data_IF_047289523879
#
_entry.id   IF_047289523879
#
_cell.length_a   1.000
_cell.length_b   1.000
_cell.length_c   1.000
_cell.angle_alpha   90.00
_cell.angle_beta   90.00
_cell.angle_gamma   90.00
#
_symmetry.space_group_name_H-M   'P 1'
#
loop_
_entity.id
_entity.type
_entity.pdbx_description
1 polymer ?
#
# COMPACT_ATOMS: atom_id res chain seq x y z
N UNK A 1 25.16 0.62 64.13
CA UNK A 1 24.80 1.00 63.31
C UNK A 1 24.16 0.48 61.95
N UNK A 2 25.42 -0.48 61.29
CA UNK A 2 25.32 -0.58 59.92
C UNK A 2 23.68 -1.60 59.91
N UNK A 3 23.70 -2.38 60.66
CA UNK A 3 22.41 -3.35 60.77
C UNK A 3 21.49 -3.20 60.34
N UNK A 4 21.49 -1.83 61.19
CA UNK A 4 19.55 -0.94 61.52
C UNK A 4 19.66 -0.60 60.02
N UNK A 5 20.83 0.10 59.57
CA UNK A 5 20.69 0.80 58.13
C UNK A 5 20.10 -0.30 57.25
N UNK A 6 20.82 -1.18 57.14
CA UNK A 6 20.02 -2.76 56.09
C UNK A 6 18.93 -2.97 56.58
N UNK A 7 18.61 -3.24 57.62
CA UNK A 7 17.25 -3.72 58.10
C UNK A 7 15.61 -2.10 57.29
N UNK A 8 16.32 -0.58 57.48
CA UNK A 8 15.33 0.23 57.02
C UNK A 8 15.58 -0.08 55.30
N UNK A 9 16.20 0.47 54.65
CA UNK A 9 16.69 0.18 53.33
C UNK A 9 16.60 -1.19 52.71
N UNK A 10 16.05 -2.51 53.43
CA UNK A 10 15.52 -3.77 53.06
C UNK A 10 14.11 -3.60 53.27
N UNK A 11 14.03 -3.49 54.34
CA UNK A 11 12.09 -2.88 54.73
C UNK A 11 11.48 -2.02 53.48
N UNK A 12 12.51 -0.64 53.19
CA UNK A 12 12.01 0.19 52.48
C UNK A 12 11.65 -0.36 50.84
N UNK A 13 13.14 -0.93 50.99
CA UNK A 13 12.89 -1.98 49.36
C UNK A 13 11.51 -2.64 48.86
N UNK A 14 11.74 -3.77 49.89
CA UNK A 14 10.25 -4.62 50.26
C UNK A 14 9.02 -3.63 49.79
N UNK A 15 9.03 -2.60 50.82
CA UNK A 15 7.96 -1.50 51.07
C UNK A 15 7.51 -1.33 49.31
N UNK A 16 8.29 -0.68 48.68
CA UNK A 16 8.70 0.09 47.47
C UNK A 16 8.22 -1.19 46.30
N UNK A 17 8.53 -2.13 46.45
CA UNK A 17 8.24 -3.45 46.14
C UNK A 17 6.46 -4.03 45.84
N UNK A 18 6.31 -4.11 47.32
CA UNK A 18 4.87 -4.27 47.45
C UNK A 18 4.29 -3.10 46.96
N UNK A 19 4.04 -2.05 47.32
CA UNK A 19 3.45 -0.84 46.48
C UNK A 19 3.46 -1.09 45.07
N UNK A 20 4.38 -0.89 44.66
CA UNK A 20 4.65 -1.21 42.55
C UNK A 20 3.65 -2.68 42.40
N UNK A 21 3.38 -3.87 43.14
CA UNK A 21 2.45 -4.94 42.83
C UNK A 21 1.37 -4.43 43.40
N UNK A 22 0.96 -3.52 44.39
CA UNK A 22 -0.61 -3.65 44.62
C UNK A 22 -0.97 -2.31 44.18
N UNK A 23 -0.48 -0.94 44.02
CA UNK A 23 -0.66 0.35 43.49
C UNK A 23 -1.87 0.38 42.04
N UNK A 24 -1.11 -0.76 41.08
CA UNK A 24 -1.75 -0.98 39.71
C UNK A 24 -3.06 -1.30 39.85
N UNK A 25 -3.84 -2.09 40.35
CA UNK A 25 -4.85 -2.55 40.95
C UNK A 25 -6.07 -1.19 41.48
N UNK A 26 -5.36 -0.77 41.94
CA UNK A 26 -6.07 1.19 42.42
C UNK A 26 -6.74 2.43 41.30
N UNK A 27 -5.90 1.58 40.20
CA UNK A 27 -5.98 2.81 39.20
C UNK A 27 -7.07 2.79 38.56
N UNK A 28 -7.94 3.90 38.34
CA UNK A 28 -8.81 4.20 37.69
C UNK A 28 -9.26 3.73 36.27
N UNK A 29 -9.15 2.91 35.45
CA UNK A 29 -8.99 3.14 34.38
C UNK A 29 -9.47 3.55 32.91
N UNK A 30 -11.10 3.86 33.91
CA UNK A 30 -12.18 4.68 33.05
C UNK A 30 -11.56 6.57 32.66
N UNK A 31 -10.84 6.84 33.03
CA UNK A 31 -10.15 8.75 32.51
C UNK A 31 -9.32 8.30 31.36
N UNK A 32 -8.68 7.21 31.42
CA UNK A 32 -8.00 6.92 30.35
C UNK A 32 -9.19 6.72 29.32
N UNK A 33 -10.00 5.89 29.07
CA UNK A 33 -11.26 5.77 27.66
C UNK A 33 -11.10 7.32 27.30
N UNK A 34 -11.80 8.39 28.00
CA UNK A 34 -12.68 9.90 27.95
C UNK A 34 -10.98 10.33 26.96
N UNK A 35 -10.00 10.31 27.84
CA UNK A 35 -8.89 10.96 27.02
C UNK A 35 -8.65 10.22 26.16
N UNK A 36 -8.52 9.15 25.83
CA UNK A 36 -7.89 8.49 24.17
C UNK A 36 -9.25 8.95 23.55
N UNK A 37 -10.35 9.03 23.73
CA UNK A 37 -12.26 9.03 22.59
C UNK A 37 -11.53 10.71 22.30
N UNK A 38 -11.11 11.39 23.35
CA UNK A 38 -10.99 12.98 23.50
C UNK A 38 -10.04 13.46 22.04
N UNK A 39 -8.83 12.83 22.26
CA UNK A 39 -7.74 12.75 21.71
C UNK A 39 -7.61 12.50 20.59
N UNK A 40 -8.03 10.91 20.11
CA UNK A 40 -8.10 10.54 18.89
C UNK A 40 -9.35 10.81 18.18
N UNK A 41 -10.25 11.78 18.70
CA UNK A 41 -11.52 12.55 17.77
C UNK A 41 -10.41 13.51 17.66
N UNK A 42 -9.84 14.67 18.16
CA UNK A 42 -9.71 16.26 17.94
C UNK A 42 -8.79 15.56 16.66
N UNK A 43 -7.55 14.32 16.63
CA UNK A 43 -6.55 13.72 15.78
C UNK A 43 -6.97 13.12 14.28
N UNK A 44 -8.43 12.71 14.60
CA UNK A 44 -8.86 12.21 13.34
C UNK A 44 -10.58 13.43 12.47
N UNK A 45 -10.45 14.27 13.58
CA UNK A 45 -11.42 14.80 13.13
C UNK A 45 -13.06 14.46 13.51
N UNK A 46 -12.67 13.60 13.74
CA UNK A 46 -14.58 12.39 13.82
C UNK A 46 -14.72 11.90 15.38
N UNK A 47 -15.80 11.90 15.24
CA UNK A 47 -16.09 11.35 17.08
C UNK A 47 -15.57 9.95 17.07
N UNK A 48 -14.58 9.72 17.85
CA UNK A 48 -14.24 8.34 18.49
C UNK A 48 -14.99 8.08 19.70
N UNK A 49 -15.07 6.62 19.86
CA UNK A 49 -16.00 5.94 21.28
C UNK A 49 -15.54 4.40 21.26
N UNK A 50 -15.06 4.16 22.19
CA UNK A 50 -15.03 3.14 22.70
C UNK A 50 -15.83 2.11 23.41
N UNK A 51 -16.37 1.20 22.64
CA UNK A 51 -17.67 0.73 23.10
C UNK A 51 -17.29 -0.20 23.85
N UNK A 52 -16.37 -1.10 23.63
CA UNK A 52 -15.84 -2.25 24.37
C UNK A 52 -15.38 -2.02 25.71
N UNK A 53 -14.07 -3.09 25.81
CA UNK A 53 -13.03 -2.26 27.38
C UNK A 53 -11.71 -2.08 26.86
N UNK A 54 -11.30 -1.23 28.38
CA UNK A 54 -10.48 -0.30 28.23
C UNK A 54 -9.57 -1.03 29.11
N UNK A 55 -8.03 -1.79 28.69
CA UNK A 55 -7.39 -1.86 29.60
C UNK A 55 -5.86 -1.73 29.68
N UNK A 56 -5.10 -1.25 30.56
CA UNK A 56 -3.94 -0.59 30.70
C UNK A 56 -2.90 -1.40 30.99
N UNK A 57 -1.87 -1.46 31.01
CA UNK A 57 -0.94 -1.92 32.00
C UNK A 57 0.59 -1.04 31.85
N UNK A 58 0.94 -1.17 32.99
CA UNK A 58 2.33 0.38 33.42
C UNK A 58 3.67 -0.72 33.46
N UNK A 59 4.11 -1.85 33.82
CA UNK A 59 4.79 -2.50 33.77
C UNK A 59 5.12 -3.78 32.69
N UNK A 60 6.26 -4.07 32.49
CA UNK A 60 7.50 -3.12 32.49
C UNK A 60 7.56 -1.83 31.16
N UNK A 61 6.28 -1.67 30.58
CA UNK A 61 6.39 -1.05 29.20
C UNK A 61 4.49 -0.05 29.46
N UNK A 62 3.98 1.15 29.45
CA UNK A 62 3.40 1.46 29.49
C UNK A 62 2.60 1.13 28.18
N UNK A 63 1.14 0.65 27.87
CA UNK A 63 0.77 0.31 26.91
C UNK A 63 -0.95 0.39 27.58
N UNK A 64 -2.01 0.72 26.30
CA UNK A 64 -3.00 0.78 26.38
C UNK A 64 -3.85 0.01 25.78
N UNK A 65 -4.83 -0.89 25.81
CA UNK A 65 -5.82 -1.68 24.63
C UNK A 65 -7.21 -1.00 24.70
N UNK A 66 -7.59 -1.13 23.96
CA UNK A 66 -9.16 -0.38 23.68
C UNK A 66 -10.11 -1.94 22.70
N UNK A 67 -10.72 -2.09 22.99
CA UNK A 67 -11.85 -3.27 22.38
C UNK A 67 -13.21 -2.91 21.78
N UNK A 68 -13.77 -2.79 20.25
CA UNK A 68 -14.45 -2.03 20.00
C UNK A 68 -14.59 -1.31 19.74
N UNK A 69 -13.71 -0.63 19.01
CA UNK A 69 -13.18 1.15 18.97
C UNK A 69 -13.99 1.53 17.36
N UNK A 70 -14.78 2.89 17.07
CA UNK A 70 -15.16 3.08 16.46
C UNK A 70 -15.47 4.34 16.14
N UNK A 71 -15.15 4.87 15.12
CA UNK A 71 -15.14 6.36 14.71
C UNK A 71 -16.55 6.87 13.67
N UNK A 72 -17.00 7.88 14.35
CA UNK A 72 -18.33 8.57 13.63
C UNK A 72 -18.34 9.12 12.12
N UNK A 73 -19.18 8.98 11.11
CA UNK A 73 -19.53 9.93 10.51
C UNK A 73 -19.55 9.11 8.91
N UNK A 74 -19.45 8.02 8.66
CA UNK A 74 -19.82 7.02 7.76
C UNK A 74 -20.91 7.50 7.21
N UNK A 75 -21.19 7.32 5.78
CA UNK A 75 -22.34 7.76 5.27
C UNK A 75 -23.73 6.57 5.27
N UNK A 76 -24.62 7.63 5.58
CA UNK A 76 -26.46 6.89 6.41
C UNK A 76 -26.31 6.65 7.54
N UNK A 77 -25.10 7.27 8.42
CA UNK A 77 -25.31 7.24 9.49
C UNK A 77 -23.99 6.06 10.24
N UNK A 78 -23.65 5.09 9.33
CA UNK A 78 -22.74 4.11 9.66
C UNK A 78 -21.40 4.77 10.22
N UNK A 79 -20.87 3.94 10.71
CA UNK A 79 -19.60 4.32 11.18
C UNK A 79 -18.53 4.67 10.12
N UNK A 80 -17.76 5.59 10.04
CA UNK A 80 -16.74 5.45 8.61
C UNK A 80 -15.81 4.65 8.83
N UNK A 81 -15.03 4.40 10.08
CA UNK A 81 -14.16 3.01 10.82
C UNK A 81 -15.05 2.29 11.82
N UNK A 82 -14.31 0.87 12.15
CA UNK A 82 -14.60 0.11 13.24
C UNK A 82 -13.19 -0.37 13.32
N UNK A 83 -12.93 -0.82 14.67
CA UNK A 83 -11.68 -1.30 14.62
C UNK A 83 -11.95 -2.77 16.07
N UNK A 84 -11.53 -3.87 15.85
CA UNK A 84 -11.85 -5.00 16.78
C UNK A 84 -11.27 -4.97 17.68
N UNK A 85 -9.57 -4.30 17.87
CA UNK A 85 -8.60 -4.28 18.69
C UNK A 85 -7.95 -3.17 18.53
N UNK A 86 -7.76 -2.08 19.32
CA UNK A 86 -6.47 -1.19 19.21
C UNK A 86 -5.54 -1.33 20.33
N UNK A 87 -4.54 -1.18 20.07
CA UNK A 87 -3.40 -0.86 21.40
C UNK A 87 -2.02 -0.20 21.08
N UNK A 88 -1.77 0.46 21.99
CA UNK A 88 -0.76 1.59 21.63
C UNK A 88 0.35 1.34 22.82
N UNK A 89 1.24 0.93 22.28
CA UNK A 89 2.50 1.07 23.31
C UNK A 89 3.18 2.80 23.52
N UNK A 90 2.92 3.35 24.63
CA UNK A 90 3.81 4.92 24.52
C UNK A 90 4.59 4.87 25.55
N UNK A 91 5.73 5.61 25.03
CA UNK A 91 6.67 6.00 26.02
C UNK A 91 6.22 7.13 26.67
N UNK A 92 6.26 7.27 28.03
CA UNK A 92 5.96 8.77 28.42
C UNK A 92 7.46 9.87 28.51
N UNK A 93 8.27 9.69 28.11
CA UNK A 93 9.43 10.36 27.85
C UNK A 93 9.68 10.93 26.11
N UNK A 94 9.97 12.29 26.09
CA UNK A 94 9.85 13.69 26.19
C UNK A 94 8.86 14.58 26.22
N UNK A 95 7.73 14.34 27.20
CA UNK A 95 6.94 15.46 27.36
C UNK A 95 7.76 16.74 27.52
N UNK A 96 8.72 16.93 27.82
CA UNK A 96 9.51 18.12 27.45
C UNK A 96 9.96 18.78 26.46
N UNK A 97 10.22 17.95 25.17
CA UNK A 97 10.21 18.54 23.58
C UNK A 97 8.93 18.71 22.89
N UNK A 98 7.90 18.51 23.86
CA UNK A 98 6.76 18.86 22.60
C UNK A 98 6.24 17.48 21.57
N UNK A 99 7.34 16.59 21.31
CA UNK A 99 6.75 15.39 20.60
C UNK A 99 6.53 14.24 20.65
N UNK A 100 5.56 14.05 20.24
CA UNK A 100 4.68 12.80 20.77
C UNK A 100 5.41 11.56 19.88
N UNK A 101 6.05 10.52 20.21
CA UNK A 101 6.57 8.88 19.68
C UNK A 101 5.69 7.93 20.18
N UNK A 102 4.97 7.51 18.82
CA UNK A 102 4.13 6.04 19.09
C UNK A 102 5.17 5.10 18.68
N UNK A 103 5.65 4.24 19.59
CA UNK A 103 6.53 3.32 19.47
C UNK A 103 5.90 2.17 18.69
N UNK A 104 4.83 1.58 19.03
CA UNK A 104 4.26 0.65 18.64
C UNK A 104 2.31 0.48 18.73
N UNK A 105 1.86 0.67 17.66
CA UNK A 105 0.71 0.45 17.75
C UNK A 105 0.18 -0.63 16.41
N UNK A 106 -1.12 -1.01 17.34
CA UNK A 106 -1.67 -2.40 16.39
C UNK A 106 -3.13 -1.99 16.27
N UNK A 107 -3.55 -2.28 14.55
CA UNK A 107 -5.24 -1.90 14.68
C UNK A 107 -5.72 -4.19 14.19
N UNK A 108 -6.32 -4.46 15.05
CA UNK A 108 -6.81 -5.81 14.72
C UNK A 108 -7.91 -5.83 14.36
N UNK A 109 -8.51 -6.09 13.00
CA UNK A 109 -9.46 -6.06 11.81
C UNK A 109 -9.92 -4.46 11.86
N UNK A 110 -9.13 -3.64 11.47
CA UNK A 110 -9.99 -2.45 11.47
C UNK A 110 -10.74 -2.46 9.90
N UNK A 111 -12.11 -1.79 10.02
CA UNK A 111 -12.93 -2.06 8.56
C UNK A 111 -12.99 -0.25 8.66
N UNK A 112 -12.70 -0.01 7.03
CA UNK A 112 -13.34 1.30 6.87
C UNK A 112 -13.32 1.65 5.52
N UNK A 113 -14.16 2.49 5.54
CA UNK A 113 -15.10 3.03 4.42
C UNK A 113 -14.16 4.46 3.72
N UNK A 114 -13.91 4.85 2.06
CA UNK A 114 -13.51 5.50 1.40
C UNK A 114 -14.68 5.71 0.36
N UNK A 115 -14.93 7.08 0.27
CA UNK A 115 -16.20 7.08 -0.90
C UNK A 115 -15.99 8.51 -1.43
N UNK A 116 -15.82 8.04 -2.38
CA UNK A 116 -15.72 8.87 -3.63
C UNK A 116 -17.25 9.58 -4.30
N UNK A 117 -17.02 10.72 -4.22
CA UNK A 117 -18.10 10.98 -5.07
C UNK A 117 -18.38 11.70 -6.43
N UNK A 118 -19.25 12.12 -6.83
CA UNK A 118 -19.72 12.18 -8.50
C UNK A 118 -18.96 13.56 -8.95
N UNK A 119 -18.59 13.99 -8.06
CA UNK A 119 -17.62 15.54 -8.42
C UNK A 119 -16.05 15.08 -7.73
N UNK A 120 -15.29 14.03 -7.72
CA UNK A 120 -14.69 13.34 -7.06
C UNK A 120 -13.93 13.73 -5.54
N UNK A 121 -15.10 14.39 -4.53
CA UNK A 121 -14.47 14.36 -3.41
C UNK A 121 -14.35 13.28 -2.87
N UNK A 122 -13.60 13.06 -2.14
CA UNK A 122 -12.86 11.78 -1.21
C UNK A 122 -13.40 11.93 0.34
N UNK A 123 -14.19 11.67 1.13
CA UNK A 123 -14.69 10.67 2.32
C UNK A 123 -14.38 9.82 2.53
N UNK A 124 -13.41 9.86 3.50
CA UNK A 124 -12.67 8.84 3.99
C UNK A 124 -12.18 9.12 5.98
N UNK A 125 -11.90 8.57 6.82
CA UNK A 125 -11.80 8.55 8.01
C UNK A 125 -11.39 9.70 8.71
N UNK A 126 -10.04 10.20 7.69
CA UNK A 126 -9.62 10.69 8.63
C UNK A 126 -10.22 12.33 8.16
N UNK A 127 -10.40 13.63 8.55
CA UNK A 127 -10.14 15.19 7.73
C UNK A 127 -9.77 15.58 8.96
N UNK A 128 -8.54 15.94 8.52
CA UNK A 128 -7.54 17.23 9.25
C UNK A 128 -7.88 18.33 9.27
N UNK A 129 -8.42 18.25 10.36
CA UNK A 129 -8.82 20.06 11.03
C UNK A 129 -8.34 19.58 12.72
N UNK A 130 -6.88 19.12 13.06
CA UNK A 130 -6.57 18.89 13.99
C UNK A 130 -5.51 20.33 14.71
N UNK A 131 -5.96 20.22 15.97
CA UNK A 131 -5.21 21.65 16.74
C UNK A 131 -3.79 21.13 16.99
N UNK A 132 -3.42 19.92 16.41
CA UNK A 132 -2.18 19.11 16.68
C UNK A 132 -1.30 19.24 15.52
N UNK A 133 -0.40 20.06 15.40
CA UNK A 133 0.51 19.61 14.24
C UNK A 133 0.97 18.41 13.85
N UNK A 134 0.68 17.81 12.75
CA UNK A 134 1.00 16.77 11.96
C UNK A 134 2.29 16.23 12.21
N UNK A 135 3.52 17.24 12.21
CA UNK A 135 5.04 16.92 11.96
C UNK A 135 5.34 16.58 13.68
N UNK A 136 4.85 17.10 14.78
CA UNK A 136 5.06 16.72 15.91
C UNK A 136 5.09 14.93 16.41
N UNK A 137 4.23 14.40 15.16
CA UNK A 137 3.74 13.26 16.08
C UNK A 137 4.68 12.24 14.88
N UNK A 138 4.96 11.26 15.89
CA UNK A 138 5.61 10.08 15.01
C UNK A 138 5.61 9.01 15.38
N UNK A 139 5.71 7.81 14.26
CA UNK A 139 5.21 6.49 14.39
C UNK A 139 5.97 5.43 14.34
N UNK A 140 7.45 4.98 14.68
CA UNK A 140 8.08 3.93 14.56
C UNK A 140 7.22 2.87 14.16
N UNK A 141 6.45 2.00 14.73
CA UNK A 141 5.51 0.82 13.57
C UNK A 141 3.94 1.00 14.41
N UNK A 142 3.56 0.87 13.27
CA UNK A 142 1.92 0.08 13.23
C UNK A 142 1.79 -0.74 12.73
N UNK A 143 1.44 -1.78 13.33
CA UNK A 143 0.70 -2.60 12.87
C UNK A 143 -0.67 -3.33 12.10
N UNK A 144 -0.81 -3.66 11.15
CA UNK A 144 -2.55 -3.94 10.93
C UNK A 144 -2.42 -5.00 10.64
N UNK A 145 -3.91 -5.97 11.12
CA UNK A 145 -3.52 -7.22 11.24
C UNK A 145 -5.45 -7.34 10.75
N UNK A 146 -5.85 -7.99 9.41
CA UNK A 146 -6.61 -8.68 8.78
C UNK A 146 -7.44 -7.47 8.87
N UNK A 147 -6.94 -6.14 7.97
CA UNK A 147 -7.59 -5.19 7.70
C UNK A 147 -8.72 -5.29 6.50
N UNK A 148 -9.74 -4.04 6.21
CA UNK A 148 -10.64 -4.39 5.57
C UNK A 148 -11.08 -2.73 4.86
N UNK A 149 -10.24 -2.37 3.54
CA UNK A 149 -10.89 -1.07 3.25
C UNK A 149 -12.43 -1.08 2.21
N UNK A 150 -13.51 -0.90 2.13
CA UNK A 150 -14.00 -0.80 0.89
C UNK A 150 -14.41 0.39 0.22
N UNK A 151 -13.71 0.76 -0.90
CA UNK A 151 -13.56 1.75 -1.98
C UNK A 151 -14.68 1.85 -2.61
N UNK A 152 -15.77 2.97 -2.54
CA UNK A 152 -17.24 3.38 -3.39
C UNK A 152 -16.55 4.40 -4.24
N UNK A 153 -17.02 4.22 -5.44
CA UNK A 153 -16.77 5.11 -6.68
C UNK A 153 -18.46 5.77 -6.72
N UNK A 154 -18.83 7.58 -6.96
CA UNK A 154 -20.38 7.07 -7.67
C UNK A 154 -20.48 7.23 -8.44
N UNK A 155 -19.36 8.26 -9.01
CA UNK A 155 -19.88 8.41 -10.47
C UNK A 155 -19.66 7.44 -11.65
N UNK A 156 -19.05 6.18 -11.12
CA UNK A 156 -18.98 4.42 -12.02
C UNK A 156 -19.89 3.82 -11.56
N UNK A 157 -20.37 3.95 -10.00
CA UNK A 157 -21.48 2.83 -9.64
C UNK A 157 -20.27 1.70 -9.44
N UNK A 158 -18.99 2.21 -9.00
CA UNK A 158 -18.03 0.66 -8.71
C UNK A 158 -18.04 0.43 -7.28
N UNK A 159 -17.25 -0.72 -6.64
CA UNK A 159 -17.43 -0.78 -5.37
C UNK A 159 -16.16 -1.53 -5.54
N UNK A 160 -14.50 -1.34 -4.63
CA UNK A 160 -13.86 -2.03 -4.68
C UNK A 160 -13.47 -3.15 -3.14
N UNK A 161 -13.34 -4.10 -3.29
CA UNK A 161 -12.88 -4.11 -1.83
C UNK A 161 -11.16 -4.34 -1.67
N UNK A 162 -10.73 -4.26 -0.93
CA UNK A 162 -9.06 -4.34 0.05
C UNK A 162 -9.12 -5.12 1.56
N UNK A 163 -9.43 -6.49 1.20
CA UNK A 163 -9.47 -7.08 2.45
C UNK A 163 -8.27 -7.94 3.00
N UNK A 164 -8.49 -8.84 3.88
CA UNK A 164 -7.16 -9.52 4.73
C UNK A 164 -5.65 -8.48 4.78
N UNK A 165 -6.05 -7.14 5.01
CA UNK A 165 -4.51 -6.38 4.75
C UNK A 165 -3.90 -6.51 6.11
N UNK A 166 -2.76 -7.23 5.93
CA UNK A 166 -1.80 -7.30 6.77
C UNK A 166 -0.64 -6.68 6.46
N UNK A 167 -0.05 -5.80 7.22
CA UNK A 167 1.11 -4.71 6.72
C UNK A 167 1.60 -3.85 8.25
N UNK A 168 2.84 -4.06 7.84
CA UNK A 168 3.38 -2.64 9.28
C UNK A 168 3.74 -1.55 8.36
N UNK A 169 3.66 -0.16 9.05
CA UNK A 169 3.47 0.72 8.73
C UNK A 169 4.49 1.69 9.62
N UNK A 170 5.19 2.75 8.84
CA UNK A 170 5.73 3.65 9.76
C UNK A 170 5.82 5.06 9.23
N UNK A 171 5.65 5.91 9.80
CA UNK A 171 5.93 7.04 9.35
C UNK A 171 6.84 8.40 10.73
N UNK A 172 7.92 9.31 9.91
CA UNK A 172 8.70 9.92 10.68
C UNK A 172 7.61 11.74 11.16
N UNK A 173 6.84 11.14 10.97
CA UNK A 173 5.43 12.53 11.21
C UNK A 173 4.44 11.82 10.52
N UNK A 174 3.55 12.31 11.44
CA UNK A 174 1.92 12.31 10.29
C UNK A 174 1.96 12.97 9.31
N UNK A 175 2.80 13.41 8.89
CA UNK A 175 3.32 15.03 7.72
C UNK A 175 3.82 14.07 6.58
N UNK A 176 4.17 12.70 6.97
CA UNK A 176 5.37 11.63 6.61
C UNK A 176 6.73 12.24 6.70
N UNK A 177 7.61 11.62 5.98
CA UNK A 177 7.45 10.33 4.78
C UNK A 177 6.72 9.49 5.69
N UNK A 178 6.04 8.57 5.07
CA UNK A 178 5.11 7.12 5.53
C UNK A 178 5.56 6.31 4.52
N UNK A 179 5.73 4.86 5.53
CA UNK A 179 6.65 3.84 4.42
C UNK A 179 5.48 2.50 5.11
N UNK A 180 4.99 1.48 3.74
CA UNK A 180 3.92 0.68 4.46
C UNK A 180 4.84 -0.66 3.68
N UNK A 181 4.73 -1.59 4.19
CA UNK A 181 5.08 -2.83 3.85
C UNK A 181 3.80 -4.10 4.26
N UNK A 182 3.44 -4.57 3.11
CA UNK A 182 2.37 -5.66 3.95
C UNK A 182 1.97 -6.58 2.18
N UNK A 183 0.83 -7.09 2.65
CA UNK A 183 -0.03 -7.97 1.83
C UNK A 183 -1.81 -7.76 1.86
N UNK A 184 -2.51 -7.55 0.56
CA UNK A 184 -3.99 -8.23 0.95
C UNK A 184 -4.44 -8.02 -0.30
N UNK A 185 -5.85 -8.21 -0.21
CA UNK A 185 -6.35 -8.74 -1.20
C UNK A 185 -7.35 -7.87 -2.03
N UNK A 186 -7.42 -7.36 -3.49
CA UNK A 186 -7.84 -5.99 -4.07
C UNK A 186 -8.87 -6.97 -4.66
N UNK A 187 -10.42 -6.98 -4.33
CA UNK A 187 -11.33 -7.69 -5.03
C UNK A 187 -11.03 -9.56 -5.13
N UNK A 188 -10.76 -9.89 -4.39
CA UNK A 188 -10.53 -11.51 -3.91
C UNK A 188 -8.74 -11.96 -4.49
N UNK A 189 -7.98 -10.70 -5.50
CA UNK A 189 -6.70 -11.05 -6.09
C UNK A 189 -5.75 -10.93 -4.69
N UNK A 190 -5.12 -11.67 -4.32
CA UNK A 190 -3.76 -11.42 -3.42
C UNK A 190 -2.47 -10.94 -4.23
N UNK A 191 -1.85 -9.76 -3.19
CA UNK A 191 -0.88 -8.99 -3.71
C UNK A 191 0.01 -8.45 -2.47
N UNK A 192 1.13 -8.83 -2.73
CA UNK A 192 2.14 -8.04 -1.94
C UNK A 192 2.47 -6.76 -2.41
N UNK A 193 2.30 -6.08 -1.73
CA UNK A 193 2.66 -4.31 -1.28
C UNK A 193 3.42 -3.50 -0.91
N UNK A 194 4.27 -2.76 -1.52
CA UNK A 194 5.07 -1.63 -0.78
C UNK A 194 5.15 -0.79 -1.31
N UNK A 195 4.30 0.62 -0.04
CA UNK A 195 3.90 1.83 -0.43
C UNK A 195 5.10 2.35 0.27
N UNK A 196 5.07 3.91 -0.37
CA UNK A 196 6.02 4.73 0.56
C UNK A 196 5.77 6.13 -0.11
N UNK A 197 6.17 7.58 1.09
CA UNK A 197 5.31 8.86 0.79
C UNK A 197 6.75 9.87 0.68
N UNK A 198 6.70 10.85 0.37
CA UNK A 198 7.44 11.67 0.67
C UNK A 198 7.15 12.61 1.97
N UNK A 199 7.61 13.64 2.24
CA UNK A 199 6.77 15.03 3.38
C UNK A 199 5.31 15.24 2.28
N UNK A 200 4.43 16.08 2.94
CA UNK A 200 3.48 17.06 2.01
C UNK A 200 4.26 18.17 2.16
N UNK A 201 4.06 18.82 1.39
CA UNK A 201 4.32 19.96 0.70
C UNK A 201 2.75 20.69 1.26
N UNK A 202 3.33 22.25 1.33
CA UNK A 202 2.24 22.83 1.95
C UNK A 202 1.04 23.23 0.45
N UNK A 203 1.01 22.96 -0.62
CA UNK A 203 -0.50 22.86 -1.26
C UNK A 203 -0.89 21.45 -1.07
N UNK A 204 -0.79 20.21 -0.08
CA UNK A 204 -1.30 19.32 -0.05
C UNK A 204 -0.70 17.89 -0.79
N UNK A 205 0.18 18.26 -1.57
CA UNK A 205 0.95 17.25 -2.87
C UNK A 205 1.92 16.07 -1.79
N UNK A 206 2.08 14.98 -2.15
CA UNK A 206 3.28 14.27 -1.81
C UNK A 206 3.77 13.76 -2.72
N UNK A 207 4.93 13.33 -2.87
CA UNK A 207 5.81 12.01 -3.59
C UNK A 207 5.05 10.57 -3.36
N UNK A 208 4.49 10.29 -3.72
CA UNK A 208 4.33 8.70 -3.72
C UNK A 208 4.43 7.77 -4.44
N UNK A 209 4.84 6.80 -4.25
CA UNK A 209 5.47 5.27 -4.66
C UNK A 209 4.82 4.05 -4.13
N UNK A 210 4.32 3.53 -5.27
CA UNK A 210 3.87 2.02 -5.15
C UNK A 210 4.47 0.98 -6.01
N UNK A 211 4.86 -0.25 -5.14
CA UNK A 211 5.31 -1.47 -5.77
C UNK A 211 4.28 -2.73 -5.48
N UNK A 212 3.39 -3.11 -6.56
CA UNK A 212 2.58 -4.29 -6.68
C UNK A 212 2.89 -5.82 -7.11
N UNK A 213 2.81 -7.01 -6.31
CA UNK A 213 3.24 -8.25 -6.65
C UNK A 213 2.17 -8.82 -6.70
N UNK A 214 1.15 -9.17 -7.46
CA UNK A 214 0.26 -9.65 -7.67
C UNK A 214 0.25 -11.46 -8.04
N UNK A 215 -0.64 -12.06 -7.07
CA UNK A 215 -0.10 -13.45 -7.06
C UNK A 215 -0.70 -14.45 -8.10
N UNK A 216 -1.78 -13.55 -9.08
CA UNK A 216 -2.37 -14.37 -10.01
C UNK A 216 -1.46 -14.00 -11.57
N UNK A 217 -1.09 -12.81 -11.84
CA UNK A 217 -0.18 -12.59 -12.48
C UNK A 217 1.52 -12.17 -12.35
N UNK A 218 2.28 -12.99 -13.02
CA UNK A 218 3.74 -13.50 -13.18
C UNK A 218 3.78 -11.82 -13.49
N UNK A 219 3.80 -10.79 -12.87
CA UNK A 219 4.47 -9.13 -13.34
C UNK A 219 4.50 -8.52 -11.84
N UNK A 220 4.90 -7.48 -11.57
CA UNK A 220 5.61 -6.69 -10.86
C UNK A 220 4.82 -5.19 -11.59
N UNK A 221 3.94 -4.05 -10.83
CA UNK A 221 3.39 -3.18 -11.57
C UNK A 221 4.22 -2.17 -10.17
N UNK A 222 4.62 -1.07 -10.75
CA UNK A 222 5.76 0.09 -9.72
C UNK A 222 4.97 1.45 -10.84
N UNK A 223 4.52 2.33 -9.93
CA UNK A 223 4.07 3.30 -9.90
C UNK A 223 5.31 4.41 -8.95
N UNK A 224 5.31 6.14 -9.41
CA UNK A 224 5.98 6.75 -8.96
C UNK A 224 5.92 8.18 -9.23
N UNK A 225 5.20 9.13 -8.29
CA UNK A 225 4.91 10.47 -8.64
C UNK A 225 4.07 11.10 -7.65
N UNK A 226 3.53 12.38 -7.96
CA UNK A 226 2.85 13.67 -7.13
C UNK A 226 1.20 12.90 -6.73
N UNK A 227 1.00 12.72 -5.58
CA UNK A 227 -0.43 12.46 -5.04
C UNK A 227 -0.63 13.32 -4.66
N UNK A 228 -2.17 13.95 -4.60
CA UNK A 228 -2.60 14.83 -3.25
C UNK A 228 -4.38 15.20 -3.37
N UNK A 229 -5.06 15.56 -2.62
CA UNK A 229 -6.49 16.10 -2.32
C UNK A 229 -5.85 17.11 -3.33
N UNK A 230 -6.44 18.39 -4.26
CA UNK A 230 -6.75 19.88 -4.61
C UNK A 230 -8.14 19.67 -4.91
N UNK A 231 -8.65 20.73 -3.92
CA UNK A 231 -10.12 21.14 -3.94
C UNK A 231 -10.72 20.34 -3.44
N UNK A 232 -10.59 19.20 -2.35
CA UNK A 232 -11.47 17.97 -2.43
C UNK A 232 -10.98 16.50 -3.15
N UNK A 233 -10.93 16.97 -4.38
CA UNK A 233 -10.31 15.87 -5.40
C UNK A 233 -8.96 14.64 -5.31
N UNK A 234 -8.88 13.59 -5.29
CA UNK A 234 -8.16 12.84 -5.39
C UNK A 234 -7.10 12.90 -6.40
N UNK A 235 -5.61 13.61 -6.92
CA UNK A 235 -5.26 13.79 -7.79
C UNK A 235 -4.16 12.67 -7.52
N UNK A 236 -3.69 12.15 -8.91
CA UNK A 236 -2.11 11.07 -8.92
C UNK A 236 -1.68 11.56 -10.31
N UNK A 237 -0.68 11.98 -10.98
CA UNK A 237 0.11 11.40 -11.84
C UNK A 237 1.96 11.08 -11.47
N UNK A 238 2.37 10.58 -12.33
CA UNK A 238 3.42 9.97 -12.58
C UNK A 238 4.20 9.09 -13.67
N UNK A 239 5.36 8.09 -13.39
CA UNK A 239 5.65 7.67 -14.15
C UNK A 239 5.08 5.77 -13.57
N UNK A 240 4.98 5.11 -14.19
CA UNK A 240 4.97 3.30 -14.04
C UNK A 240 5.67 2.67 -14.91
N UNK A 241 5.90 1.26 -14.45
CA UNK A 241 6.65 0.66 -14.97
C UNK A 241 5.87 -0.66 -14.35
N UNK A 242 5.38 -1.56 -15.41
CA UNK A 242 5.03 -2.98 -15.10
C UNK A 242 6.32 -3.82 -15.91
N UNK A 243 6.82 -4.93 -15.12
CA UNK A 243 7.64 -6.04 -15.81
C UNK A 243 6.90 -7.65 -15.59
N UNK A 244 7.07 -8.31 -16.41
CA UNK A 244 7.22 -9.47 -16.11
C UNK A 244 7.88 -9.75 -14.57
N UNK A 245 7.23 -11.00 -13.82
CA UNK A 245 8.17 -11.70 -13.15
C UNK A 245 7.78 -12.98 -13.23
N UNK A 246 9.48 -13.79 -13.34
CA UNK A 246 9.40 -15.35 -13.57
C UNK A 246 9.69 -15.89 -12.42
N UNK A 247 8.42 -15.49 -11.75
CA UNK A 247 8.36 -16.46 -10.18
C UNK A 247 8.10 -18.20 -11.04
N UNK A 248 7.91 -18.81 -11.51
CA UNK A 248 8.13 -19.87 -12.02
C UNK A 248 8.97 -20.62 -12.81
N UNK A 249 10.20 -19.70 -12.95
CA UNK A 249 11.59 -20.07 -13.53
C UNK A 249 12.58 -20.40 -12.31
N UNK A 250 12.52 -19.84 -11.18
CA UNK A 250 12.84 -20.57 -9.84
C UNK A 250 12.61 -21.63 -9.39
N UNK A 251 11.14 -21.89 -9.24
CA UNK A 251 10.55 -23.61 -9.12
C UNK A 251 10.85 -24.18 -9.96
N UNK A 252 11.58 -24.27 -11.44
CA UNK A 252 11.76 -25.54 -11.97
C UNK A 252 13.05 -25.17 -12.10
N UNK A 253 14.09 -24.27 -11.62
CA UNK A 253 15.22 -24.28 -11.56
C UNK A 253 15.44 -25.32 -10.66
N UNK A 254 14.75 -25.39 -9.28
CA UNK A 254 14.91 -26.31 -7.80
C UNK A 254 14.42 -27.39 -8.40
N UNK A 255 13.71 -27.67 -9.27
CA UNK A 255 13.72 -29.60 -9.22
C UNK A 255 14.17 -30.12 -10.51
N UNK A 256 15.58 -28.83 -11.04
CA UNK A 256 16.13 -29.48 -11.88
C UNK A 256 17.27 -29.54 -11.87
N UNK A 257 17.50 -29.25 -10.51
CA UNK A 257 19.05 -29.33 -9.84
C UNK A 257 18.93 -30.70 -8.96
N UNK A 258 17.53 -31.38 -8.70
CA UNK A 258 17.78 -32.76 -8.14
C UNK A 258 17.73 -33.83 -8.89
N UNK A 259 17.93 -33.49 -10.39
CA UNK A 259 17.83 -34.75 -11.38
C UNK A 259 19.53 -34.25 -11.79
N UNK A 260 19.87 -35.69 -11.27
CA UNK A 260 21.04 -36.73 -12.01
C UNK A 260 21.40 -36.47 -13.63
N UNK A 261 22.08 -35.64 -14.39
CA UNK A 261 22.61 -36.75 -15.57
C UNK A 261 23.45 -35.54 -16.06
N UNK A 262 24.83 -34.87 -16.36
CA UNK A 262 25.91 -35.01 -16.87
C UNK A 262 25.16 -33.83 -18.20
N UNK A 263 24.41 -32.68 -18.75
CA UNK A 263 24.91 -32.14 -19.59
C UNK A 263 24.35 -30.59 -18.97
N UNK A 264 25.93 -30.05 -19.25
CA UNK A 264 26.06 -28.16 -19.06
C UNK A 264 25.34 -27.77 -20.13
N UNK A 265 23.77 -27.78 -20.24
CA UNK A 265 23.03 -26.61 -21.16
C UNK A 265 23.93 -24.78 -20.48
N UNK A 266 24.18 -24.06 -21.03
CA UNK A 266 24.54 -23.15 -21.42
C UNK A 266 23.30 -22.33 -20.72
N UNK A 267 23.53 -22.13 -19.20
CA UNK A 267 22.86 -21.52 -18.80
C UNK A 267 22.43 -19.78 -19.18
N UNK A 268 21.60 -19.92 -20.18
CA UNK A 268 21.28 -18.70 -20.75
C UNK A 268 20.35 -17.63 -19.92
N UNK A 269 21.03 -16.50 -19.83
CA UNK A 269 20.05 -15.63 -18.51
C UNK A 269 18.42 -15.58 -19.40
N UNK A 270 17.70 -15.85 -18.43
CA UNK A 270 16.28 -15.62 -18.74
C UNK A 270 16.16 -14.84 -19.84
N UNK A 271 15.86 -15.12 -20.82
CA UNK A 271 14.91 -13.34 -22.02
C UNK A 271 14.22 -12.92 -20.68
N UNK A 272 14.63 -11.36 -21.06
CA UNK A 272 13.71 -10.91 -20.01
C UNK A 272 12.59 -10.66 -20.57
N UNK A 273 11.14 -11.18 -20.37
CA UNK A 273 10.06 -10.88 -20.25
C UNK A 273 9.46 -9.68 -20.29
N UNK A 274 8.12 -9.28 -20.73
CA UNK A 274 7.74 -8.02 -21.32
C UNK A 274 8.05 -6.69 -20.35
N UNK A 275 8.04 -5.81 -20.71
CA UNK A 275 8.60 -4.17 -20.30
C UNK A 275 7.74 -3.39 -20.62
N UNK A 276 7.11 -2.60 -19.84
CA UNK A 276 6.15 -1.66 -19.88
C UNK A 276 6.23 -0.43 -19.29
N UNK A 277 6.67 0.43 -19.48
CA UNK A 277 6.58 2.02 -18.72
C UNK A 277 5.81 2.91 -19.52
N UNK A 278 5.55 4.09 -18.64
CA UNK A 278 4.83 5.21 -19.02
C UNK A 278 4.62 6.42 -18.39
N UNK A 279 3.96 7.36 -19.00
CA UNK A 279 3.55 8.34 -17.71
C UNK A 279 2.19 8.75 -17.47
N UNK A 280 1.54 8.90 -16.48
CA UNK A 280 0.12 8.71 -16.39
C UNK A 280 -0.47 9.71 -15.29
N UNK A 281 -1.46 10.23 -15.59
CA UNK A 281 -2.08 11.00 -14.77
C UNK A 281 -4.01 10.28 -14.15
N UNK A 282 -3.95 10.38 -13.22
CA UNK A 282 -5.44 9.62 -12.83
C UNK A 282 -5.98 10.75 -11.81
N UNK A 283 -7.46 11.10 -11.73
CA UNK A 283 -8.14 11.24 -10.61
C UNK A 283 -9.37 10.27 -10.91
N UNK A 284 -10.78 11.46 -10.64
CA UNK A 284 -11.61 10.39 -9.86
C UNK A 284 -12.52 9.95 -11.51
N UNK A 285 -12.16 10.57 -12.50
CA UNK A 285 -12.64 10.20 -14.10
C UNK A 285 -12.21 9.87 -15.06
N UNK A 286 -10.80 9.41 -14.98
CA UNK A 286 -9.83 9.39 -16.10
C UNK A 286 -8.71 8.64 -15.42
N UNK A 287 -8.04 7.68 -15.77
CA UNK A 287 -6.70 7.49 -15.82
C UNK A 287 -6.26 6.95 -17.03
N UNK A 288 -5.42 7.98 -17.37
CA UNK A 288 -4.72 9.11 -18.59
C UNK A 288 -3.52 8.55 -18.93
N UNK A 289 -3.12 7.90 -19.71
CA UNK A 289 -1.20 7.05 -20.37
C UNK A 289 -1.21 7.86 -21.58
N UNK A 290 -0.57 9.06 -21.66
CA UNK A 290 -0.69 10.07 -22.94
C UNK A 290 0.54 9.32 -23.82
N UNK A 291 1.48 8.67 -23.00
CA UNK A 291 2.69 7.92 -24.01
C UNK A 291 2.86 7.04 -22.56
N UNK A 292 3.28 5.38 -23.58
CA UNK A 292 3.72 4.38 -23.21
C UNK A 292 4.71 3.99 -23.92
N UNK A 293 5.88 3.35 -23.91
CA UNK A 293 6.27 1.96 -24.40
C UNK A 293 6.13 0.75 -23.70
N UNK A 294 6.00 -0.51 -24.59
CA UNK A 294 5.95 -1.86 -24.59
C UNK A 294 7.19 -2.12 -25.08
N UNK A 295 7.84 -3.38 -24.63
CA UNK A 295 8.94 -3.86 -25.08
C UNK A 295 9.26 -5.48 -24.61
N UNK A 296 9.29 -6.20 -25.36
CA UNK A 296 9.38 -7.64 -25.53
C UNK A 296 10.53 -8.27 -25.95
N UNK A 297 11.16 -9.18 -25.56
CA UNK A 297 12.28 -9.95 -26.09
C UNK A 297 13.66 -8.90 -25.25
N UNK A 298 15.08 -9.76 -25.94
CA UNK A 298 16.35 -9.61 -25.39
C UNK A 298 15.95 -7.65 -25.20
N UNK A 299 17.51 -7.45 -24.37
CA UNK A 299 17.50 -6.08 -23.66
C UNK A 299 18.10 -5.19 -24.91
N UNK A 300 18.93 -6.00 -25.91
CA UNK A 300 20.11 -5.03 -26.85
C UNK A 300 19.15 -5.19 -28.08
N UNK A 301 18.13 -6.18 -28.49
CA UNK A 301 17.10 -5.70 -29.48
C UNK A 301 15.94 -6.45 -29.53
N UNK A 302 15.07 -5.77 -28.24
CA UNK A 302 13.79 -5.76 -28.47
C UNK A 302 12.74 -5.20 -29.28
N UNK A 303 11.88 -6.19 -29.49
CA UNK A 303 10.28 -5.99 -30.17
C UNK A 303 9.64 -4.16 -29.40
N UNK A 304 9.85 -3.31 -30.14
CA UNK A 304 8.67 -2.25 -29.21
C UNK A 304 7.34 -1.94 -30.18
N UNK A 305 6.71 -1.22 -29.11
CA UNK A 305 5.61 -0.71 -29.43
C UNK A 305 5.19 0.26 -28.26
N UNK A 306 5.20 2.05 -29.32
CA UNK A 306 4.47 2.89 -28.35
C UNK A 306 3.59 2.92 -29.12
N UNK A 307 2.38 3.86 -27.68
CA UNK A 307 1.27 4.07 -27.90
C UNK A 307 0.83 4.95 -26.52
N UNK A 308 -0.46 4.64 -26.79
CA UNK A 308 -0.93 5.37 -25.09
C UNK A 308 -2.35 4.72 -24.83
N UNK A 309 -2.79 4.96 -23.70
CA UNK A 309 -4.24 4.34 -22.75
C UNK A 309 -5.04 5.08 -22.30
N UNK A 310 -6.20 5.14 -22.39
CA UNK A 310 -6.79 5.77 -21.43
C UNK A 310 -7.69 4.82 -21.15
N UNK A 311 -8.31 5.05 -19.00
CA UNK A 311 -9.74 4.16 -18.85
C UNK A 311 -10.41 5.31 -18.40
N UNK A 312 -11.72 5.21 -19.08
CA UNK A 312 -12.67 6.34 -18.74
C UNK A 312 -13.30 6.10 -17.54
N UNK A 313 -13.59 6.09 -16.06
CA UNK A 313 -13.73 5.66 -14.69
C UNK A 313 -15.18 6.54 -14.29
N UNK A 314 -15.80 7.14 -15.47
CA UNK A 314 -17.00 7.70 -15.22
C UNK A 314 -18.23 6.81 -15.16
N UNK A 315 -19.84 7.23 -15.65
CA UNK A 315 -21.12 6.87 -14.87
C UNK A 315 -20.71 5.68 -16.55
N UNK A 316 -19.87 5.51 -17.73
CA UNK A 316 -19.66 4.47 -18.73
C UNK A 316 -18.87 4.09 -18.79
N UNK A 317 -17.71 3.54 -17.75
CA UNK A 317 -16.41 3.22 -17.86
C UNK A 317 -15.93 2.28 -19.07
N UNK A 318 -14.87 2.67 -19.43
CA UNK A 318 -14.34 2.24 -20.65
C UNK A 318 -13.16 2.38 -20.86
N UNK A 319 -11.85 1.36 -21.55
CA UNK A 319 -10.95 1.40 -21.83
C UNK A 319 -10.51 1.82 -23.10
N UNK A 320 -9.39 2.47 -23.42
CA UNK A 320 -8.86 2.36 -24.87
C UNK A 320 -7.41 2.11 -24.88
N UNK A 321 -6.70 1.78 -26.08
CA UNK A 321 -5.35 0.89 -26.12
C UNK A 321 -4.88 1.93 -27.35
N UNK A 322 -4.13 2.61 -27.98
CA UNK A 322 -3.46 2.50 -29.15
C UNK A 322 -2.38 2.38 -29.11
N UNK A 323 -1.31 1.69 -30.09
CA UNK A 323 -0.31 0.87 -29.95
C UNK A 323 0.24 1.21 -31.35
N UNK A 324 1.45 1.54 -31.61
CA UNK A 324 2.02 1.21 -32.86
C UNK A 324 3.23 0.71 -32.59
N UNK A 325 3.46 -0.56 -33.54
CA UNK A 325 4.43 -1.44 -33.48
C UNK A 325 5.70 -1.26 -34.48
N UNK A 326 7.40 -1.00 -33.76
CA UNK A 326 8.27 -0.66 -34.38
C UNK A 326 8.27 -1.74 -36.03
N UNK A 327 8.63 -0.97 -37.12
CA UNK A 327 8.98 -1.53 -38.46
C UNK A 327 10.42 -2.88 -38.22
N UNK A 328 10.17 -3.95 -38.56
CA UNK A 328 11.36 -5.39 -38.79
C UNK A 328 12.10 -4.76 -39.24
N UNK A 329 13.04 -4.15 -39.74
CA UNK A 329 14.41 -4.50 -40.71
C UNK A 329 14.54 -6.25 -41.46
N UNK A 330 14.51 -6.40 -42.40
CA UNK A 330 14.62 -7.44 -43.01
C UNK A 330 16.43 -7.60 -43.00
N UNK A 331 17.32 -6.78 -43.01
CA UNK A 331 18.70 -6.40 -43.15
C UNK A 331 19.17 -7.72 -42.37
N UNK A 332 18.86 -8.21 -41.07
CA UNK A 332 19.63 -9.43 -40.36
C UNK A 332 19.14 -10.64 -40.93
N UNK A 333 18.39 -10.82 -41.80
CA UNK A 333 18.38 -12.65 -41.79
C UNK A 333 19.27 -12.63 -42.86
N UNK A 334 19.91 -11.91 -43.64
CA UNK A 334 21.35 -12.34 -44.70
C UNK A 334 22.06 -12.56 -44.20
N UNK A 335 22.29 -12.18 -42.83
CA UNK A 335 23.92 -12.41 -42.29
C UNK A 335 24.62 -12.13 -40.68
N UNK A 336 23.53 -12.44 -39.79
CA UNK A 336 23.29 -12.55 -38.36
C UNK A 336 22.74 -13.79 -38.27
N UNK A 337 22.83 -14.73 -37.18
CA UNK A 337 22.23 -16.25 -37.33
C UNK A 337 22.33 -16.09 -35.90
N UNK A 338 21.53 -14.78 -35.16
CA UNK A 338 20.76 -14.88 -33.70
C UNK A 338 19.49 -13.92 -33.85
N UNK A 339 19.40 -13.50 -34.73
CA UNK A 339 17.36 -12.90 -34.27
C UNK A 339 16.16 -13.86 -34.36
N UNK A 340 15.46 -13.60 -33.44
CA UNK A 340 14.38 -14.31 -33.40
C UNK A 340 13.67 -13.62 -34.62
N UNK A 341 12.73 -15.25 -34.91
CA UNK A 341 11.83 -14.96 -36.28
C UNK A 341 10.62 -14.26 -36.27
N UNK A 342 9.96 -13.63 -37.12
CA UNK A 342 8.88 -12.84 -36.88
C UNK A 342 7.48 -13.63 -36.15
N UNK A 343 7.75 -15.36 -36.86
CA UNK A 343 6.87 -16.04 -35.95
C UNK A 343 6.85 -16.27 -34.39
N UNK A 344 8.42 -16.48 -34.39
CA UNK A 344 8.54 -16.23 -32.53
C UNK A 344 8.80 -14.95 -32.03
N UNK A 345 8.65 -14.07 -32.23
CA UNK A 345 8.37 -12.45 -31.99
C UNK A 345 6.46 -12.42 -32.06
N UNK A 346 6.09 -12.93 -33.01
CA UNK A 346 4.30 -12.90 -32.88
C UNK A 346 3.81 -13.62 -31.55
N UNK A 347 4.31 -14.88 -31.48
CA UNK A 347 4.19 -15.59 -30.17
C UNK A 347 4.58 -15.18 -28.99
N UNK A 348 5.79 -14.91 -28.92
CA UNK A 348 6.67 -13.90 -27.79
C UNK A 348 5.10 -12.26 -27.17
N UNK A 349 4.30 -11.88 -28.28
CA UNK A 349 3.42 -11.03 -28.30
C UNK A 349 2.44 -11.66 -27.57
N UNK A 350 1.65 -12.28 -27.85
CA UNK A 350 0.61 -13.29 -27.59
C UNK A 350 0.78 -13.78 -26.54
N UNK A 351 1.89 -14.16 -25.83
CA UNK A 351 2.03 -14.90 -24.37
C UNK A 351 2.30 -13.96 -23.85
N UNK A 352 2.68 -12.86 -23.60
CA UNK A 352 3.26 -11.70 -22.74
C UNK A 352 1.49 -10.90 -22.88
N UNK A 353 0.43 -10.63 -24.04
CA UNK A 353 -0.81 -10.79 -23.52
C UNK A 353 -1.76 -11.05 -22.95
N UNK A 354 -1.51 -12.75 -23.31
CA UNK A 354 -2.55 -13.79 -22.04
C UNK A 354 -1.44 -13.79 -20.63
N UNK A 355 -0.46 -13.14 -20.35
CA UNK A 355 -0.16 -12.44 -18.93
C UNK A 355 -0.69 -11.46 -18.26
N UNK A 356 -1.30 -10.68 -19.28
CA UNK A 356 -1.60 -9.46 -18.69
C UNK A 356 -3.18 -9.22 -18.36
N UNK A 357 -3.55 -8.67 -16.69
CA UNK A 357 -5.00 -9.11 -16.81
C UNK A 357 -5.76 -8.15 -17.85
N UNK A 358 -6.72 -9.56 -17.60
CA UNK A 358 -7.87 -8.97 -18.18
C UNK A 358 -8.88 -7.79 -17.90
N UNK A 359 -9.42 -6.62 -18.53
CA UNK A 359 -10.22 -6.08 -18.28
C UNK A 359 -11.57 -5.90 -18.06
N UNK A 360 -11.98 -5.95 -16.77
CA UNK A 360 -13.60 -5.94 -16.32
C UNK A 360 -14.37 -5.08 -17.25
N UNK A 361 -14.01 -3.77 -17.94
CA UNK A 361 -14.69 -2.98 -18.64
C UNK A 361 -14.66 -2.82 -19.97
N UNK A 362 -15.70 -2.66 -20.72
CA UNK A 362 -15.42 -2.89 -21.83
C UNK A 362 -14.61 -2.07 -22.61
N UNK A 363 -13.71 -2.26 -23.53
CA UNK A 363 -13.40 -1.44 -24.46
C UNK A 363 -12.60 -1.40 -26.10
N UNK A 364 -11.84 -0.92 -26.21
CA UNK A 364 -10.70 -1.19 -27.17
C UNK A 364 -8.92 -1.01 -27.64
N UNK A 365 -8.75 -2.06 -28.48
CA UNK A 365 -7.27 -2.15 -28.35
C UNK A 365 -7.29 -2.02 -29.76
N UNK A 366 -6.24 -1.15 -30.80
CA UNK A 366 -6.15 -0.34 -31.64
C UNK A 366 -3.96 -1.20 -31.74
N UNK A 367 -4.09 -2.36 -32.76
CA UNK A 367 -2.43 -2.68 -32.84
C UNK A 367 -1.89 -2.02 -34.42
N UNK A 368 -1.26 -1.11 -34.25
CA UNK A 368 -1.18 -1.15 -35.64
C UNK A 368 0.61 -1.61 -35.89
N UNK A 369 0.76 -2.87 -36.20
CA UNK A 369 1.95 -3.98 -36.88
C UNK A 369 2.31 -3.28 -38.24
N UNK A 370 3.27 -3.20 -38.38
CA UNK A 370 3.98 -2.67 -39.56
C UNK A 370 3.64 -3.45 -40.73
N UNK A 371 3.30 -3.33 -41.99
CA UNK A 371 2.54 -3.89 -42.98
C UNK A 371 4.41 -4.38 -42.93
N UNK A 372 4.53 -6.38 -43.53
CA UNK A 372 5.51 -6.65 -44.27
C UNK A 372 5.49 -6.21 -45.28
N UNK A 373 6.60 -5.50 -45.81
CA UNK A 373 7.20 -4.84 -47.04
C UNK A 373 8.33 -5.60 -47.75
#
# INVERSE_FOLDING_TARGET
MLARLFVIFGGFFVLVLCAALVVPYFIDWTGYRADFEREASAILGRKVTVQGDATAKLLPFPSVTFSNVTVAGGPGGRPAMTVETFSMDAELAPFLSGEVLIFDMRLVRPKATIDIAADGTVDWAIRPSSPYDPSQISIEKLTVTDGEIALRHAAGGRSHLLSEINSTISARSLAGPWRMDGSLRLDGLRSTVVVSTGKASGDGQLRFRLKADPDAYPLVIEADGNAGIVDGVAIYSGQFKVTSSDRNGADKRLAQLDGTDGEKASAGKPEPGFRLNGKFSLDHRKLGVDEFRFETGPLDNPYTADGKAAVDLGPNPRFSIEADGAQVQFDEAVGAATGLTLSERVAALEQALLALPKPTIPGTVEVKLPAVV
#
